data_IF_383389292288
#
_entry.id   IF_383389292288
#
_cell.length_a   1.000
_cell.length_b   1.000
_cell.length_c   1.000
_cell.angle_alpha   90.00
_cell.angle_beta   90.00
_cell.angle_gamma   90.00
#
_symmetry.space_group_name_H-M   'P 1'
#
loop_
_entity.id
_entity.type
_entity.pdbx_description
1 polymer ?
#
# COMPACT_ATOMS: atom_id res chain seq x y z
N UNK A 1 15.76 -14.76 -10.94
CA UNK A 1 14.84 -13.97 -10.24
C UNK A 1 14.18 -15.22 -9.62
N UNK A 2 13.45 -14.91 -8.72
CA UNK A 2 12.26 -15.91 -8.04
C UNK A 2 11.09 -15.61 -7.98
N UNK A 3 10.41 -16.68 -8.78
CA UNK A 3 9.37 -16.67 -9.43
C UNK A 3 8.30 -16.74 -8.46
N UNK A 4 8.52 -17.17 -7.29
CA UNK A 4 7.04 -17.09 -6.20
C UNK A 4 7.20 -15.77 -5.48
N UNK A 5 8.86 -15.15 -5.28
CA UNK A 5 8.93 -13.87 -4.47
C UNK A 5 7.84 -12.77 -5.28
N UNK A 6 8.13 -12.97 -6.21
CA UNK A 6 7.52 -12.07 -7.54
C UNK A 6 5.62 -12.01 -7.56
N UNK A 7 5.44 -13.68 -7.83
CA UNK A 7 4.20 -13.77 -7.15
C UNK A 7 3.27 -13.41 -6.14
N UNK A 8 4.08 -13.55 -4.84
CA UNK A 8 3.64 -13.17 -3.79
C UNK A 8 3.65 -11.94 -3.49
N UNK A 9 4.35 -10.90 -3.95
CA UNK A 9 4.67 -9.76 -4.09
C UNK A 9 3.75 -9.01 -4.51
N UNK A 10 3.28 -9.48 -5.78
CA UNK A 10 2.29 -8.63 -6.94
C UNK A 10 1.01 -9.04 -6.01
N UNK A 11 0.40 -10.44 -5.65
CA UNK A 11 -0.87 -10.56 -4.90
C UNK A 11 -0.59 -9.61 -3.80
N UNK A 12 0.51 -9.21 -3.05
CA UNK A 12 0.36 -8.31 -1.94
C UNK A 12 0.41 -6.59 -2.18
N UNK A 13 0.26 -6.87 -3.29
CA UNK A 13 0.19 -5.22 -3.92
C UNK A 13 -1.18 -5.26 -4.09
N UNK A 14 -1.69 -6.01 -4.54
CA UNK A 14 -3.40 -6.21 -4.93
C UNK A 14 -3.79 -5.86 -3.58
N UNK A 15 -3.74 -7.00 -2.83
CA UNK A 15 -4.52 -6.40 -1.19
C UNK A 15 -4.60 -5.49 -0.75
N UNK A 16 -3.28 -4.98 -0.91
CA UNK A 16 -3.39 -3.44 0.12
C UNK A 16 -3.42 -2.42 -1.19
N UNK A 17 -3.01 -1.90 -2.16
CA UNK A 17 -3.07 -0.90 -3.41
C UNK A 17 -4.63 -1.00 -4.19
N UNK A 18 -4.59 -2.39 -4.26
CA UNK A 18 -6.12 -1.97 -5.12
C UNK A 18 -7.36 -2.37 -4.35
N UNK A 19 -7.08 -2.73 -2.99
CA UNK A 19 -8.09 -3.09 -1.78
C UNK A 19 -8.33 -1.77 -1.32
N UNK A 20 -7.07 -0.53 -1.34
CA UNK A 20 -7.58 0.66 -1.44
C UNK A 20 -8.87 1.33 -2.73
N UNK A 21 -8.20 1.20 -3.47
CA UNK A 21 -9.04 1.83 -4.50
C UNK A 21 -10.90 1.03 -4.79
N UNK A 22 -10.60 -0.10 -4.66
CA UNK A 22 -11.91 -0.88 -3.91
C UNK A 22 -13.13 0.06 -2.91
N UNK A 23 -12.25 -0.28 -2.22
CA UNK A 23 -13.09 0.59 -1.04
C UNK A 23 -13.29 2.46 -1.04
N UNK A 24 -12.57 2.75 -1.80
CA UNK A 24 -12.91 4.23 -2.43
C UNK A 24 -13.99 4.15 -3.23
N UNK A 25 -14.18 3.56 -4.37
CA UNK A 25 -15.09 2.97 -5.21
C UNK A 25 -16.48 2.56 -4.29
N UNK A 26 -16.49 2.13 -3.41
CA UNK A 26 -17.69 1.45 -2.90
C UNK A 26 -17.81 2.39 -1.63
N UNK A 27 -17.70 3.22 -0.91
CA UNK A 27 -17.98 4.07 -0.19
C UNK A 27 -19.54 4.53 -0.84
N UNK A 28 -19.86 5.29 -1.79
CA UNK A 28 -21.00 6.16 -1.85
C UNK A 28 -22.03 5.01 -2.20
N UNK A 29 -21.91 3.59 -2.36
CA UNK A 29 -22.52 2.33 -2.63
C UNK A 29 -23.06 1.51 -0.97
N UNK A 30 -21.86 1.69 -0.19
CA UNK A 30 -22.23 1.61 1.17
C UNK A 30 -23.20 2.29 2.33
N UNK A 31 -22.78 3.96 1.89
CA UNK A 31 -23.54 4.72 2.62
C UNK A 31 -25.13 4.42 1.99
N UNK A 32 -25.76 4.16 1.13
CA UNK A 32 -26.98 3.63 0.51
C UNK A 32 -27.84 2.54 0.69
N UNK A 33 -26.65 1.51 1.77
CA UNK A 33 -27.32 0.21 2.48
C UNK A 33 -27.79 0.86 3.57
N UNK A 34 -26.94 1.42 4.09
CA UNK A 34 -27.00 2.12 5.85
C UNK A 34 -25.80 3.27 6.37
N UNK A 35 -26.70 3.84 7.48
CA UNK A 35 -25.36 4.99 7.54
C UNK A 35 -23.59 3.95 8.25
N UNK A 36 -24.09 2.62 8.90
CA UNK A 36 -22.58 2.34 9.20
C UNK A 36 -22.01 1.29 8.54
N UNK A 37 -22.76 0.65 7.11
CA UNK A 37 -22.40 -0.30 6.31
C UNK A 37 -20.99 0.43 5.85
N UNK A 38 -20.53 1.66 5.53
CA UNK A 38 -19.12 1.91 5.22
C UNK A 38 -17.95 1.51 6.72
N UNK A 39 -18.38 1.90 7.86
CA UNK A 39 -17.76 1.48 8.83
C UNK A 39 -17.38 -0.09 8.88
N UNK A 40 -18.27 -0.77 8.83
CA UNK A 40 -18.19 -2.06 9.25
C UNK A 40 -17.15 -2.56 7.97
N UNK A 41 -17.37 -2.83 6.81
CA UNK A 41 -16.99 -2.98 5.54
C UNK A 41 -15.32 -1.93 5.46
N UNK A 42 -15.25 -1.01 5.85
CA UNK A 42 -13.80 -0.43 6.39
C UNK A 42 -12.81 -1.55 7.22
N UNK A 43 -13.55 -1.70 8.72
CA UNK A 43 -13.33 -2.51 9.67
C UNK A 43 -12.82 -3.92 9.61
N UNK A 44 -13.31 -4.11 8.48
CA UNK A 44 -13.25 -5.91 8.03
C UNK A 44 -11.91 -5.78 6.56
N UNK A 45 -11.54 -4.85 5.79
CA UNK A 45 -10.98 -4.12 4.98
C UNK A 45 -9.76 -3.91 6.14
N UNK A 46 -9.85 -3.59 6.60
CA UNK A 46 -8.53 -2.95 7.37
C UNK A 46 -7.75 -4.69 7.85
N UNK A 47 -8.41 -5.44 8.25
CA UNK A 47 -7.54 -6.46 9.02
C UNK A 47 -7.10 -7.21 6.91
N UNK A 48 -7.85 -7.15 6.24
CA UNK A 48 -7.78 -7.65 4.98
C UNK A 48 -6.56 -7.26 4.63
N UNK A 49 -6.85 -5.74 4.52
CA UNK A 49 -5.13 -5.05 3.99
C UNK A 49 -3.98 -4.96 4.65
N UNK A 50 -4.07 -4.76 6.32
CA UNK A 50 -2.91 -5.10 7.00
C UNK A 50 -2.09 -6.95 6.79
N UNK A 51 -2.84 -7.10 6.51
CA UNK A 51 -2.42 -9.02 6.29
C UNK A 51 -1.40 -8.62 5.08
N UNK A 52 -1.53 -7.81 3.84
CA UNK A 52 -1.20 -8.02 2.27
C UNK A 52 -0.12 -6.73 2.26
N UNK A 53 0.32 -6.05 3.50
CA UNK A 53 0.64 -4.54 3.38
C UNK A 53 2.07 -5.64 4.25
N UNK A 54 1.80 -6.22 5.27
CA UNK A 54 2.62 -7.03 5.81
C UNK A 54 3.47 -8.39 5.01
N UNK A 55 2.63 -8.50 3.84
CA UNK A 55 3.01 -9.87 3.12
C UNK A 55 4.24 -8.55 2.07
N UNK A 56 3.45 -7.82 1.57
CA UNK A 56 4.67 -6.85 1.05
C UNK A 56 6.00 -6.40 1.67
N UNK A 57 5.95 -6.06 2.60
CA UNK A 57 7.45 -5.61 3.26
C UNK A 57 7.97 -7.35 3.49
N UNK A 58 7.69 -7.96 3.71
CA UNK A 58 8.59 -9.74 4.08
C UNK A 58 8.88 -9.76 2.35
N UNK A 59 8.08 -9.90 1.00
CA UNK A 59 8.60 -10.20 -0.22
C UNK A 59 9.43 -9.07 -0.66
N UNK A 60 9.49 -7.47 -0.06
CA UNK A 60 9.67 -6.53 -0.51
C UNK A 60 11.15 -6.59 -0.08
N UNK A 61 11.32 -6.68 1.36
CA UNK A 61 12.74 -7.03 1.56
C UNK A 61 13.26 -8.28 1.05
N UNK A 62 13.01 -9.42 1.24
CA UNK A 62 13.53 -10.56 0.54
C UNK A 62 13.84 -9.86 -0.99
N UNK A 63 13.07 -9.29 -1.53
CA UNK A 63 13.87 -8.74 -2.93
C UNK A 63 14.87 -8.37 -2.77
N UNK A 64 15.10 -7.16 -1.74
CA UNK A 64 16.04 -6.77 -1.18
C UNK A 64 17.37 -7.41 -1.69
N UNK A 65 17.21 -8.01 -0.32
CA UNK A 65 18.37 -9.31 0.04
C UNK A 65 18.99 -9.83 -1.29
N UNK A 66 17.99 -10.30 -2.44
CA UNK A 66 17.99 -11.15 -3.60
C UNK A 66 18.60 -10.36 -5.04
N UNK A 67 18.91 -8.77 -4.48
CA UNK A 67 19.85 -8.11 -5.64
C UNK A 67 20.76 -7.49 -5.05
N UNK A 68 21.53 -8.11 -6.14
CA UNK A 68 22.91 -7.34 -5.90
C UNK A 68 22.79 -5.75 -6.15
N UNK A 69 23.17 -5.13 -5.30
CA UNK A 69 22.96 -3.92 -4.76
C UNK A 69 24.35 -2.89 -5.25
N UNK A 70 25.26 -3.51 -5.53
CA UNK A 70 26.50 -2.59 -5.46
C UNK A 70 27.13 -2.68 -7.16
N UNK A 71 26.31 -3.34 -8.04
CA UNK A 71 26.15 -2.87 -8.89
C UNK A 71 24.85 -2.11 -10.29
N UNK A 72 24.34 -1.67 -8.87
CA UNK A 72 23.50 -0.61 -9.84
C UNK A 72 23.97 0.94 -9.50
N UNK A 73 22.93 1.75 -10.35
CA UNK A 73 23.24 3.30 -10.74
C UNK A 73 22.39 3.84 -9.61
N UNK A 74 23.10 5.50 -9.45
CA UNK A 74 22.58 6.33 -8.52
C UNK A 74 20.74 6.28 -8.76
N UNK A 75 20.84 5.91 -9.71
CA UNK A 75 18.91 5.83 -10.34
C UNK A 75 18.43 5.36 -9.82
N UNK A 76 18.54 4.29 -9.83
CA UNK A 76 18.36 2.58 -8.97
C UNK A 76 18.23 3.20 -8.02
N UNK A 77 19.22 3.10 -7.05
CA UNK A 77 19.25 3.66 -5.58
C UNK A 77 18.70 5.10 -5.18
N UNK A 78 18.70 6.05 -6.02
CA UNK A 78 17.28 7.40 -5.46
C UNK A 78 15.76 6.51 -5.33
N UNK A 79 15.71 5.48 -6.67
CA UNK A 79 14.44 5.41 -6.49
C UNK A 79 13.70 4.19 -5.77
N UNK A 80 14.62 3.02 -5.52
CA UNK A 80 14.34 2.40 -4.64
C UNK A 80 14.03 3.29 -2.66
N UNK A 81 14.96 4.25 -2.93
CA UNK A 81 14.67 5.04 -1.66
C UNK A 81 13.44 5.62 -1.45
N UNK A 82 13.32 6.41 -2.46
CA UNK A 82 12.10 6.68 -2.83
C UNK A 82 11.04 6.09 -2.60
N UNK A 83 11.26 4.31 -3.26
CA UNK A 83 9.96 3.45 -2.87
C UNK A 83 9.74 3.30 -1.61
N UNK A 84 11.25 3.23 -0.96
CA UNK A 84 10.58 2.59 0.78
C UNK A 84 10.24 3.60 1.59
N UNK A 85 10.32 4.93 1.35
CA UNK A 85 9.72 6.30 1.86
C UNK A 85 8.32 5.85 1.67
N UNK A 86 7.83 6.03 0.34
CA UNK A 86 6.20 5.69 -0.23
C UNK A 86 6.13 4.82 0.68
N UNK A 87 6.34 3.24 0.47
CA UNK A 87 5.94 2.26 1.46
C UNK A 87 5.86 2.63 2.70
N UNK A 88 6.34 3.26 3.59
CA UNK A 88 6.38 3.49 5.15
C UNK A 88 5.43 4.80 4.97
N UNK A 89 5.58 5.84 4.50
CA UNK A 89 4.32 6.79 4.53
C UNK A 89 2.73 5.72 4.50
N UNK A 90 2.93 5.42 3.13
CA UNK A 90 1.37 4.74 2.99
C UNK A 90 1.23 3.84 4.02
N UNK A 91 2.05 3.53 4.86
CA UNK A 91 1.45 2.41 6.21
C UNK A 91 1.28 3.68 7.08
N UNK A 92 2.13 4.66 7.49
CA UNK A 92 1.83 5.31 9.04
C UNK A 92 0.57 6.21 8.41
N UNK A 93 0.39 7.06 7.13
CA UNK A 93 -1.05 7.12 7.05
C UNK A 93 -2.44 6.58 7.24
N UNK A 94 -2.03 5.34 6.40
CA UNK A 94 -3.21 4.22 7.15
C UNK A 94 -3.40 4.11 8.56
N UNK A 95 -2.33 3.92 9.38
CA UNK A 95 -2.34 4.23 10.55
C UNK A 95 -3.08 5.06 11.40
N UNK A 96 -2.02 6.53 11.28
CA UNK A 96 -3.39 7.17 11.39
C UNK A 96 -4.53 7.81 10.67
N UNK A 97 -5.13 7.39 9.88
CA UNK A 97 -6.68 6.98 9.44
C UNK A 97 -7.62 6.40 9.82
N UNK A 98 -6.86 4.83 10.29
CA UNK A 98 -8.18 4.00 11.10
C UNK A 98 -8.23 4.31 12.17
N UNK A 99 -7.27 5.35 12.84
CA UNK A 99 -7.07 5.63 14.09
C UNK A 99 -8.06 7.02 14.79
N UNK A 100 -8.15 7.67 14.05
CA UNK A 100 -8.39 8.99 14.22
C UNK A 100 -9.87 9.26 14.10
N UNK A 101 -10.16 9.81 14.88
CA UNK A 101 -11.69 10.67 15.23
C UNK A 101 -12.25 11.63 14.83
N UNK A 102 -10.83 12.59 14.11
CA UNK A 102 -11.19 13.92 13.36
C UNK A 102 -11.35 13.61 11.84
N UNK A 103 -12.63 14.61 11.40
CA UNK A 103 -12.97 13.91 9.78
C UNK A 103 -11.69 14.75 9.09
N UNK A 104 -11.48 15.74 9.31
CA UNK A 104 -10.12 16.49 8.44
C UNK A 104 -9.00 15.48 8.41
N UNK A 105 -8.63 14.62 9.70
CA UNK A 105 -7.42 13.78 9.73
C UNK A 105 -7.90 13.06 8.70
N UNK A 106 -9.08 12.43 8.86
CA UNK A 106 -9.34 10.98 8.46
C UNK A 106 -9.10 11.49 6.90
N UNK A 107 -10.27 12.33 6.57
CA UNK A 107 -9.83 12.51 4.81
C UNK A 107 -8.26 13.00 4.19
N UNK A 108 -7.71 13.59 4.97
CA UNK A 108 -6.39 13.70 4.29
C UNK A 108 -5.58 12.33 4.83
N UNK A 109 -5.23 11.96 5.49
CA UNK A 109 -4.41 10.90 5.39
C UNK A 109 -5.09 9.49 4.73
N UNK A 110 -6.31 9.54 4.31
CA UNK A 110 -6.98 8.42 3.77
C UNK A 110 -6.03 8.76 2.04
N UNK A 111 -6.12 9.80 1.47
CA UNK A 111 -5.70 10.56 0.16
C UNK A 111 -4.44 10.35 0.22
N UNK A 112 -3.65 10.97 1.57
CA UNK A 112 -2.20 10.65 1.37
C UNK A 112 -1.47 9.39 1.42
N UNK A 113 -2.66 8.73 2.09
CA UNK A 113 -1.95 7.20 1.77
C UNK A 113 -2.25 6.38 0.87
N UNK A 114 -3.18 6.64 -0.21
CA UNK A 114 -3.23 6.02 -0.79
C UNK A 114 -2.64 7.04 -2.38
N UNK A 115 -2.06 7.65 -1.98
CA UNK A 115 -1.26 8.37 -3.16
C UNK A 115 0.11 8.00 -2.75
N UNK A 116 0.91 7.91 -1.56
CA UNK A 116 1.79 7.54 -1.24
C UNK A 116 2.07 5.92 -2.05
N UNK A 117 1.00 5.01 -1.21
CA UNK A 117 0.71 3.70 -1.97
C UNK A 117 0.72 3.32 -3.55
N UNK A 118 0.51 4.12 -4.32
CA UNK A 118 0.83 4.47 -5.85
C UNK A 118 1.62 4.73 -6.02
N UNK A 119 2.21 5.64 -5.56
CA UNK A 119 4.05 6.39 -5.80
C UNK A 119 4.79 4.93 -5.34
N UNK A 120 4.69 4.50 -4.13
CA UNK A 120 5.61 3.13 -4.40
C UNK A 120 4.85 1.86 -5.13
N UNK A 121 4.13 1.79 -5.73
CA UNK A 121 3.68 0.81 -6.86
C UNK A 121 4.27 1.17 -8.34
N UNK A 122 4.41 2.72 -8.51
CA UNK A 122 4.86 3.30 -9.60
C UNK A 122 6.28 3.16 -9.63
N UNK A 123 7.03 3.48 -8.65
CA UNK A 123 8.54 3.58 -8.16
C UNK A 123 8.91 1.97 -8.45
N UNK A 124 8.03 1.07 -7.90
CA UNK A 124 8.27 -0.43 -8.57
C UNK A 124 8.43 -0.76 -9.95
N UNK A 125 7.50 -0.31 -10.36
CA UNK A 125 7.59 -0.36 -11.86
C UNK A 125 8.81 0.10 -12.45
N UNK A 126 8.97 1.15 -12.18
CA UNK A 126 10.43 1.83 -12.74
C UNK A 126 11.66 1.27 -12.27
N UNK A 127 11.79 1.05 -10.88
CA UNK A 127 12.90 -0.52 -10.74
C UNK A 127 13.27 -1.55 -11.60
N UNK A 128 11.90 -2.18 -12.50
CA UNK A 128 11.98 -3.35 -13.14
C UNK A 128 12.26 -3.17 -14.68
N UNK A 129 11.78 -1.65 -15.12
CA UNK A 129 11.77 -1.01 -16.08
C UNK A 129 13.25 -1.22 -17.12
#
# INVERSE_FOLDING_TARGET
MNTTRIFLHIISVCGWVGGQLLMVALVPTLRKISADAPRLAAARFGKFSWTFMALALITGIWGIFSTDLSDKDSTYHITLFIKLLLVAASGVFALVHSKTKSIKVKASTGALGLLSALGALLSGVILVN
#
